data_IF_699157936194
#
_entry.id   IF_699157936194
#
_cell.length_a   1.000
_cell.length_b   1.000
_cell.length_c   1.000
_cell.angle_alpha   90.00
_cell.angle_beta   90.00
_cell.angle_gamma   90.00
#
_symmetry.space_group_name_H-M   'P 1'
#
loop_
_entity.id
_entity.type
_entity.pdbx_description
1 polymer ?
#
# COMPACT_ATOMS: atom_id res chain seq x y z
N UNK A 1 -18.43 39.22 -2.93
CA UNK A 1 -18.83 38.12 -3.07
C UNK A 1 -17.89 37.06 -3.78
N UNK A 2 -17.23 36.43 -2.70
CA UNK A 2 -15.96 35.70 -3.27
C UNK A 2 -16.39 34.39 -3.77
N UNK A 3 -15.97 34.30 -5.26
CA UNK A 3 -16.09 33.01 -5.97
C UNK A 3 -15.10 32.27 -5.26
N UNK A 4 -15.57 31.52 -4.86
CA UNK A 4 -15.12 30.28 -3.90
C UNK A 4 -15.04 29.14 -5.71
N UNK A 5 -14.01 29.41 -6.18
CA UNK A 5 -13.24 27.97 -7.30
C UNK A 5 -13.44 27.12 -6.63
N UNK A 6 -14.78 26.01 -6.44
CA UNK A 6 -14.20 24.70 -6.28
C UNK A 6 -13.34 23.71 -7.32
N UNK A 7 -12.25 24.01 -7.18
CA UNK A 7 -11.49 23.26 -8.39
C UNK A 7 -11.82 21.69 -8.11
N UNK A 8 -12.16 20.77 -9.29
CA UNK A 8 -12.42 19.78 -9.54
C UNK A 8 -11.07 18.95 -10.04
N UNK A 9 -10.11 18.52 -9.07
CA UNK A 9 -8.95 17.64 -9.15
C UNK A 9 -9.42 16.50 -10.00
N UNK A 10 -8.49 16.38 -10.53
CA UNK A 10 -8.75 15.28 -11.71
C UNK A 10 -7.99 13.64 -11.44
N UNK A 11 -8.82 12.38 -11.40
CA UNK A 11 -8.24 11.34 -10.83
C UNK A 11 -6.67 10.90 -10.95
N UNK A 12 -6.57 11.54 -12.17
CA UNK A 12 -4.82 10.91 -12.20
C UNK A 12 -3.85 12.09 -11.56
N UNK A 13 -4.45 13.81 -11.36
CA UNK A 13 -3.40 14.39 -10.50
C UNK A 13 -3.85 13.73 -8.77
N UNK A 14 -4.87 13.29 -8.40
CA UNK A 14 -5.01 12.68 -7.88
C UNK A 14 -4.39 10.92 -7.15
N UNK A 15 -4.00 10.08 -8.51
CA UNK A 15 -3.12 9.45 -7.74
C UNK A 15 -1.67 9.31 -8.07
N UNK A 16 -1.49 10.12 -8.89
CA UNK A 16 0.24 11.34 -8.70
C UNK A 16 0.23 11.48 -7.10
N UNK A 17 -0.72 12.21 -6.35
CA UNK A 17 -0.63 12.55 -4.77
C UNK A 17 -0.28 11.76 -4.14
N UNK A 18 -1.16 10.28 -4.25
CA UNK A 18 -1.42 9.53 -3.75
C UNK A 18 0.17 8.54 -3.52
N UNK A 19 0.38 8.12 -4.97
CA UNK A 19 2.04 7.25 -5.33
C UNK A 19 2.99 8.07 -4.09
N UNK A 20 2.98 9.36 -4.63
CA UNK A 20 3.73 9.66 -3.28
C UNK A 20 3.76 9.92 -2.11
N UNK A 21 2.27 10.12 -1.70
CA UNK A 21 2.14 10.05 0.07
C UNK A 21 2.62 7.94 0.07
N UNK A 22 2.44 7.05 -0.29
CA UNK A 22 2.59 5.51 -0.78
C UNK A 22 4.45 5.58 -0.67
N UNK A 23 5.37 6.23 -1.59
CA UNK A 23 6.81 5.98 -1.27
C UNK A 23 7.00 6.57 0.22
N UNK A 24 6.49 8.05 0.16
CA UNK A 24 7.35 8.60 1.56
C UNK A 24 7.01 7.66 2.77
N UNK A 25 5.62 7.16 2.33
CA UNK A 25 5.15 6.34 3.62
C UNK A 25 5.99 5.06 3.98
N UNK A 26 6.51 4.33 2.33
CA UNK A 26 6.94 3.15 2.60
C UNK A 26 8.51 3.40 3.04
N UNK A 27 8.77 4.47 2.65
CA UNK A 27 10.51 4.98 3.19
C UNK A 27 10.66 5.42 4.35
N UNK A 28 9.67 5.89 5.03
CA UNK A 28 9.48 6.27 6.47
C UNK A 28 9.68 4.93 7.21
N UNK A 29 9.13 4.57 7.10
CA UNK A 29 9.25 2.57 7.39
C UNK A 29 10.91 1.93 7.80
N UNK A 30 11.07 2.04 6.85
CA UNK A 30 12.21 1.33 5.76
C UNK A 30 13.35 2.44 6.33
N UNK A 31 13.19 3.44 7.19
CA UNK A 31 14.38 4.25 7.67
C UNK A 31 14.19 4.17 9.32
N UNK A 32 13.80 3.26 9.97
CA UNK A 32 13.42 2.83 11.23
C UNK A 32 14.50 1.02 11.42
N UNK A 33 15.70 1.66 11.17
CA UNK A 33 17.01 0.31 11.05
C UNK A 33 16.69 -0.64 12.50
N UNK A 34 15.95 -0.37 13.53
CA UNK A 34 15.90 -0.35 14.93
C UNK A 34 14.66 -1.57 14.80
N UNK A 35 13.81 -0.92 14.41
CA UNK A 35 12.26 -1.68 13.98
C UNK A 35 12.73 -2.45 13.02
N UNK A 36 13.37 -2.74 11.95
CA UNK A 36 13.48 -3.97 11.10
C UNK A 36 13.78 -5.13 11.58
N UNK A 37 14.73 -4.52 12.35
CA UNK A 37 16.11 -5.58 12.95
C UNK A 37 15.28 -6.45 13.95
N UNK A 38 14.55 -6.07 15.01
CA UNK A 38 13.08 -6.81 15.90
C UNK A 38 12.38 -7.69 15.22
N UNK A 39 11.73 -7.39 13.89
CA UNK A 39 10.59 -8.05 13.08
C UNK A 39 11.57 -9.14 11.86
N UNK A 40 12.60 -9.25 11.83
CA UNK A 40 13.98 -9.87 11.21
C UNK A 40 13.75 -9.49 9.38
N UNK A 41 13.26 -8.20 9.19
CA UNK A 41 12.89 -7.78 8.01
C UNK A 41 14.48 -6.89 7.42
N UNK A 42 15.65 -6.81 8.52
CA UNK A 42 16.79 -6.19 8.15
C UNK A 42 17.53 -7.13 7.50
N UNK A 43 16.80 -8.05 7.05
CA UNK A 43 18.11 -9.36 6.34
C UNK A 43 17.53 -9.64 4.55
N UNK A 44 16.39 -9.14 4.60
CA UNK A 44 15.82 -9.23 3.02
C UNK A 44 16.03 -7.96 2.73
N UNK A 45 16.13 -7.98 1.43
CA UNK A 45 16.65 -7.12 0.16
C UNK A 45 16.13 -6.17 0.40
N UNK A 46 16.19 -4.70 0.23
CA UNK A 46 15.79 -3.49 0.27
C UNK A 46 14.55 -2.76 -0.33
N UNK A 47 14.94 -3.15 -2.16
CA UNK A 47 14.69 -2.98 -3.08
C UNK A 47 12.76 -3.99 -3.48
N UNK A 48 12.74 -5.15 -2.55
CA UNK A 48 12.13 -6.00 -2.40
C UNK A 48 11.16 -5.55 -1.25
N UNK A 49 11.83 -5.02 -0.18
CA UNK A 49 10.70 -4.90 1.05
C UNK A 49 9.89 -3.61 0.71
N UNK A 50 10.95 -2.88 0.01
CA UNK A 50 9.92 -1.76 -0.38
C UNK A 50 8.83 -2.07 -1.33
N UNK A 51 9.17 -3.04 -2.23
CA UNK A 51 7.95 -3.35 -3.50
C UNK A 51 6.95 -3.92 -2.69
N UNK A 52 7.40 -4.67 -1.63
CA UNK A 52 6.36 -5.13 -0.85
C UNK A 52 4.87 -4.44 -0.27
N UNK A 53 6.13 -3.48 0.55
CA UNK A 53 5.21 -2.51 1.62
C UNK A 53 4.35 -1.21 0.54
N UNK A 54 5.07 -1.47 -0.59
CA UNK A 54 3.99 -0.21 -1.41
C UNK A 54 2.99 -1.06 -1.91
N UNK A 55 2.88 -2.21 -1.94
CA UNK A 55 1.69 -2.76 -2.50
C UNK A 55 0.96 -2.89 -1.30
N UNK A 56 1.27 -3.19 -0.10
CA UNK A 56 0.50 -3.16 0.96
C UNK A 56 0.26 -1.98 1.46
N UNK A 57 0.55 -0.74 0.92
CA UNK A 57 0.26 0.74 1.48
C UNK A 57 -0.68 0.84 0.12
N UNK A 58 -0.72 0.65 -0.93
CA UNK A 58 -1.94 0.49 -2.04
C UNK A 58 -2.72 0.05 -1.79
N UNK A 59 -2.79 -1.28 -1.27
CA UNK A 59 -4.13 -1.84 -0.95
C UNK A 59 -4.53 -1.22 0.68
N UNK A 60 -4.09 -0.98 1.26
CA UNK A 60 -4.46 -0.02 2.83
C UNK A 60 -5.14 1.26 2.12
N UNK A 61 -4.53 1.71 1.27
CA UNK A 61 -5.00 3.25 0.69
C UNK A 61 -6.60 2.63 -0.22
N UNK A 62 -6.46 1.69 -1.23
CA UNK A 62 -7.62 1.18 -1.30
C UNK A 62 -9.13 0.98 -0.91
N UNK A 63 -8.73 -0.08 0.37
CA UNK A 63 -9.77 -0.34 1.43
C UNK A 63 -10.24 1.12 2.14
N UNK A 64 -9.21 1.71 2.21
CA UNK A 64 -9.85 3.46 2.84
C UNK A 64 -10.78 3.99 1.90
N UNK A 65 -10.10 4.29 1.09
CA UNK A 65 -11.61 4.83 -0.03
C UNK A 65 -12.44 4.24 -0.65
N UNK A 66 -12.29 2.97 -0.62
CA UNK A 66 -13.81 1.82 -1.00
C UNK A 66 -14.57 2.37 0.55
N UNK A 67 -14.33 2.51 1.18
CA UNK A 67 -14.66 2.05 2.78
C UNK A 67 -15.20 0.62 2.72
N UNK A 68 -14.48 -0.17 2.28
CA UNK A 68 -14.53 -1.65 2.10
C UNK A 68 -15.90 -2.04 1.42
N UNK A 69 -16.48 -1.03 0.88
CA UNK A 69 -17.68 -1.54 -0.21
C UNK A 69 -18.28 0.14 -0.20
N UNK A 70 -18.19 0.94 -1.59
CA UNK A 70 -19.10 1.69 -2.17
C UNK A 70 -18.76 2.21 -3.21
N UNK A 71 -17.68 1.84 -4.05
CA UNK A 71 -17.80 3.17 -5.16
C UNK A 71 -16.53 2.80 -6.15
N UNK A 72 -16.79 2.17 -7.42
CA UNK A 72 -15.51 1.35 -7.65
C UNK A 72 -14.74 2.16 -8.95
N UNK A 73 -15.62 3.07 -9.68
CA UNK A 73 -15.79 3.64 -10.52
C UNK A 73 -14.39 4.48 -10.71
N UNK A 74 -14.71 5.81 -9.58
CA UNK A 74 -13.65 7.02 -9.61
C UNK A 74 -11.86 6.31 -8.87
N UNK A 75 -12.60 5.04 -8.26
CA UNK A 75 -11.19 4.95 -7.64
C UNK A 75 -10.20 3.23 -8.84
N UNK A 76 -10.72 2.73 -9.52
CA UNK A 76 -10.09 2.05 -10.51
C UNK A 76 -9.20 2.86 -11.72
N UNK A 77 -9.78 4.57 -11.86
CA UNK A 77 -8.89 5.15 -12.39
C UNK A 77 -7.44 5.73 -11.66
N UNK A 78 -7.73 5.91 -10.09
CA UNK A 78 -6.62 6.48 -9.50
C UNK A 78 -5.79 5.49 -8.99
N UNK A 79 -5.94 4.27 -8.87
CA UNK A 79 -5.44 3.07 -8.65
C UNK A 79 -4.53 2.50 -9.92
N UNK A 80 -5.22 2.63 -10.86
CA UNK A 80 -4.27 2.31 -12.45
C UNK A 80 -3.30 3.43 -12.52
N UNK A 81 -3.67 4.74 -12.11
CA UNK A 81 -2.56 6.11 -12.12
C UNK A 81 -1.70 5.28 -11.11
N UNK A 82 -2.02 4.67 -9.68
CA UNK A 82 -0.98 4.48 -9.14
C UNK A 82 0.00 3.35 -9.67
N UNK A 83 -0.81 2.25 -10.11
CA UNK A 83 0.13 1.16 -10.63
C UNK A 83 0.75 1.46 -11.99
N UNK A 84 0.53 2.49 -12.81
CA UNK A 84 1.52 2.94 -14.19
C UNK A 84 2.69 4.09 -13.50
N UNK A 85 2.35 4.48 -12.46
CA UNK A 85 3.97 5.17 -12.28
C UNK A 85 4.50 4.09 -10.92
N UNK A 86 4.36 3.24 -10.16
CA UNK A 86 5.10 2.61 -10.06
C UNK A 86 6.02 1.81 -11.26
N UNK A 87 5.22 1.27 -11.91
CA UNK A 87 6.31 0.25 -13.46
C UNK A 87 6.80 1.63 -13.81
N UNK A 88 6.48 2.64 -14.15
CA UNK A 88 7.18 3.78 -14.88
C UNK A 88 8.25 3.86 -14.03
N UNK A 89 8.32 4.25 -13.06
CA UNK A 89 9.40 4.26 -11.69
C UNK A 89 10.40 2.89 -11.83
N UNK A 90 9.69 1.70 -12.11
CA UNK A 90 10.60 0.36 -12.11
C UNK A 90 11.51 0.26 -13.44
N UNK A 91 10.90 0.55 -14.43
CA UNK A 91 11.47 0.29 -15.75
C UNK A 91 12.62 1.79 -15.73
N UNK A 92 12.10 2.81 -15.19
CA UNK A 92 13.06 3.95 -15.65
C UNK A 92 14.27 3.64 -14.21
N UNK A 93 14.29 3.31 -13.46
CA UNK A 93 15.51 3.36 -11.83
C UNK A 93 15.81 1.65 -11.44
N UNK A 94 15.28 0.85 -11.74
CA UNK A 94 15.50 -0.54 -11.39
C UNK A 94 15.82 -1.72 -12.95
N UNK A 95 15.47 -1.26 -13.89
CA UNK A 95 15.73 -1.88 -15.10
C UNK A 95 14.65 -3.15 -15.44
N UNK A 96 13.70 -3.21 -15.16
CA UNK A 96 12.40 -3.75 -15.34
C UNK A 96 11.97 -3.70 -16.65
N UNK A 97 11.79 -5.49 -17.63
CA UNK A 97 11.57 -5.16 -18.79
C UNK A 97 9.57 -5.34 -18.92
N UNK A 98 9.49 -5.40 -19.59
CA UNK A 98 7.75 -5.22 -20.20
C UNK A 98 7.02 -6.96 -19.43
N UNK A 99 8.14 -8.14 -19.31
CA UNK A 99 7.74 -9.20 -18.36
C UNK A 99 7.67 -9.65 -17.77
N UNK A 100 8.92 -8.30 -17.02
CA UNK A 100 8.59 -8.69 -15.47
C UNK A 100 7.68 -6.98 -14.48
N UNK A 101 6.85 -6.32 -15.72
CA UNK A 101 6.06 -5.48 -15.29
C UNK A 101 4.50 -6.87 -15.60
N UNK A 102 4.71 -7.17 -16.23
CA UNK A 102 3.47 -8.08 -16.29
C UNK A 102 3.41 -9.24 -15.08
N UNK A 103 4.69 -9.66 -15.12
CA UNK A 103 4.68 -10.48 -13.58
C UNK A 103 4.18 -10.14 -12.32
N UNK A 104 4.99 -8.97 -12.40
CA UNK A 104 4.58 -7.76 -11.11
C UNK A 104 3.18 -7.40 -11.37
N UNK A 105 2.43 -6.67 -12.11
CA UNK A 105 1.19 -6.77 -12.41
C UNK A 105 0.13 -7.41 -11.59
N UNK A 106 0.46 -9.26 -12.32
CA UNK A 106 -0.12 -10.34 -11.59
C UNK A 106 0.24 -10.44 -10.45
N UNK A 107 1.26 -10.20 -9.60
CA UNK A 107 1.68 -10.25 -8.06
C UNK A 107 1.39 -9.62 -6.88
N UNK A 108 0.91 -8.19 -7.66
CA UNK A 108 0.11 -6.98 -6.78
C UNK A 108 -1.38 -8.04 -7.18
N UNK A 109 -2.09 -8.15 -7.74
CA UNK A 109 -3.21 -8.58 -7.83
C UNK A 109 -3.70 -9.58 -6.82
N UNK A 110 -2.37 -10.97 -7.09
CA UNK A 110 -2.62 -11.62 -6.34
C UNK A 110 -2.49 -11.40 -4.57
N UNK A 111 -1.57 -10.74 -4.59
CA UNK A 111 -1.37 -10.18 -3.03
C UNK A 111 -2.51 -9.19 -2.62
N UNK A 112 -3.13 -8.23 -3.06
CA UNK A 112 -4.57 -7.80 -3.02
C UNK A 112 -5.58 -9.01 -2.66
N UNK A 113 -5.74 -10.06 -3.07
CA UNK A 113 -6.75 -11.29 -2.74
C UNK A 113 -5.92 -11.78 -1.55
N UNK A 114 -4.83 -12.38 -1.51
CA UNK A 114 -4.43 -12.89 -0.09
C UNK A 114 -4.92 -11.94 0.90
N UNK A 115 -4.61 -10.60 0.71
CA UNK A 115 -4.95 -9.33 2.13
C UNK A 115 -6.35 -9.23 2.24
N UNK A 116 -6.71 -9.94 1.29
CA UNK A 116 -8.71 -9.58 1.28
C UNK A 116 -8.95 -10.67 1.95
N UNK A 117 -8.76 -11.86 1.43
CA UNK A 117 -9.27 -13.16 2.40
C UNK A 117 -8.71 -13.24 3.50
N UNK A 118 -7.41 -12.63 3.81
CA UNK A 118 -6.90 -12.82 5.11
C UNK A 118 -7.45 -11.87 6.27
N UNK A 119 -8.18 -11.12 5.85
CA UNK A 119 -9.11 -9.97 6.61
C UNK A 119 -10.56 -10.39 6.53
N UNK A 120 -11.12 -11.36 5.65
CA UNK A 120 -12.57 -12.01 5.72
C UNK A 120 -12.50 -12.83 6.52
N UNK A 121 -11.36 -14.10 6.49
CA UNK A 121 -11.41 -15.00 7.35
C UNK A 121 -10.86 -14.76 9.08
N UNK A 122 -10.94 -13.46 9.24
CA UNK A 122 -10.02 -13.16 10.45
C UNK A 122 -11.55 -12.74 11.05
N UNK A 123 -12.22 -13.84 12.24
CA UNK A 123 -13.24 -13.04 12.60
C UNK A 123 -13.09 -12.71 14.08
N UNK A 124 -11.59 -13.07 14.64
CA UNK A 124 -11.35 -12.34 16.35
C UNK A 124 -10.49 -11.22 16.11
N UNK A 125 -9.53 -11.17 15.08
CA UNK A 125 -8.55 -10.29 15.14
C UNK A 125 -8.56 -8.94 14.17
N UNK A 126 -8.13 -7.34 15.10
CA UNK A 126 -8.38 -6.34 14.03
C UNK A 126 -7.14 -6.39 12.36
N UNK A 127 -8.05 -5.91 11.74
CA UNK A 127 -7.86 -5.92 10.56
C UNK A 127 -6.77 -5.48 10.01
N UNK A 128 -6.15 -4.54 10.96
CA UNK A 128 -4.67 -4.31 10.76
C UNK A 128 -3.53 -5.23 11.21
N UNK A 129 -3.84 -5.59 12.28
CA UNK A 129 -3.22 -7.16 12.84
C UNK A 129 -2.94 -8.16 11.88
N UNK A 130 -4.35 -8.24 11.16
CA UNK A 130 -4.51 -9.38 10.38
C UNK A 130 -3.63 -9.27 9.18
N UNK A 131 -3.85 -8.27 8.50
CA UNK A 131 -2.92 -7.81 6.99
C UNK A 131 -1.49 -7.55 7.75
N UNK A 132 -0.97 -6.85 8.87
CA UNK A 132 0.48 -7.04 9.31
C UNK A 132 0.84 -8.79 9.08
N UNK A 133 0.56 -9.37 9.59
CA UNK A 133 0.97 -10.88 9.45
C UNK A 133 0.88 -11.63 7.98
N UNK A 134 -0.14 -10.95 7.53
CA UNK A 134 -0.31 -11.30 6.00
C UNK A 134 0.70 -11.24 5.05
N UNK A 135 1.44 -10.23 5.11
CA UNK A 135 1.82 -9.30 5.10
C UNK A 135 3.86 -10.12 5.39
N UNK A 136 3.97 -10.31 6.63
CA UNK A 136 5.07 -11.18 7.21
C UNK A 136 5.43 -11.98 6.37
N UNK A 137 3.94 -13.25 6.58
CA UNK A 137 4.42 -14.61 6.00
C UNK A 137 4.31 -13.85 4.29
N UNK A 138 3.71 -13.09 3.93
CA UNK A 138 4.04 -13.42 2.17
C UNK A 138 6.11 -12.90 1.91
N UNK A 139 6.49 -11.93 2.70
CA UNK A 139 7.98 -11.75 2.97
C UNK A 139 8.51 -12.84 2.93
N UNK A 140 8.38 -13.55 4.28
CA UNK A 140 9.37 -14.30 4.93
C UNK A 140 8.97 -15.11 5.84
N UNK A 141 7.87 -16.47 5.75
CA UNK A 141 7.36 -17.21 6.61
C UNK A 141 7.95 -17.83 7.95
N UNK A 142 9.53 -17.52 8.06
CA UNK A 142 10.42 -18.02 9.42
C UNK A 142 10.48 -16.26 10.55
N UNK A 143 9.99 -15.33 9.98
CA UNK A 143 9.66 -14.31 10.17
C UNK A 143 8.83 -14.27 11.82
N UNK A 144 9.37 -14.65 13.13
CA UNK A 144 8.21 -14.47 14.14
C UNK A 144 7.29 -13.37 14.36
N UNK A 145 6.11 -14.49 14.80
CA UNK A 145 4.86 -13.68 14.99
C UNK A 145 5.00 -12.19 15.76
N UNK A 146 6.18 -11.84 16.56
CA UNK A 146 5.91 -10.64 17.31
C UNK A 146 6.30 -9.31 16.76
N UNK A 147 6.48 -9.90 15.56
CA UNK A 147 6.48 -8.31 14.59
C UNK A 147 5.39 -7.69 13.96
N UNK A 148 4.21 -8.49 13.87
CA UNK A 148 2.74 -8.15 13.36
C UNK A 148 2.10 -6.70 14.06
N UNK A 149 2.54 -7.02 15.41
CA UNK A 149 1.85 -5.83 16.31
C UNK A 149 2.76 -4.22 16.01
N UNK A 150 3.79 -4.29 15.51
CA UNK A 150 4.90 -3.32 14.87
C UNK A 150 4.41 -3.40 13.71
N UNK A 151 4.37 -3.89 12.66
CA UNK A 151 3.46 -3.79 11.25
C UNK A 151 2.10 -2.73 11.53
N UNK A 152 1.41 -3.77 12.24
CA UNK A 152 0.10 -3.50 12.69
C UNK A 152 0.10 -1.85 12.99
N UNK A 153 1.08 -1.06 13.68
CA UNK A 153 0.66 -0.07 13.83
C UNK A 153 1.18 1.29 12.65
N UNK A 154 1.97 0.23 11.86
CA UNK A 154 2.50 1.50 10.66
C UNK A 154 0.95 1.29 9.85
N UNK A 155 0.91 0.05 9.61
CA UNK A 155 -0.55 -0.08 9.08
C UNK A 155 -1.65 1.29 9.52
N UNK A 156 -2.43 1.44 10.68
CA UNK A 156 -2.58 2.19 11.15
C UNK A 156 -2.22 3.51 11.39
N UNK A 157 -0.55 3.67 11.25
CA UNK A 157 -0.73 5.10 11.28
C UNK A 157 -0.88 5.63 9.97
N UNK A 158 -0.59 4.81 9.01
CA UNK A 158 -0.67 5.17 7.40
C UNK A 158 -2.34 5.57 7.08
N UNK A 159 -3.30 4.59 7.68
CA UNK A 159 -4.52 4.54 7.38
C UNK A 159 -4.68 6.30 7.84
N UNK A 160 -4.50 6.21 8.93
CA UNK A 160 -4.86 7.33 9.56
C UNK A 160 -4.01 8.75 9.28
N UNK A 161 -3.30 8.89 8.17
CA UNK A 161 -2.55 9.78 7.70
C UNK A 161 -3.36 9.92 6.31
N UNK A 162 -3.86 8.80 5.53
CA UNK A 162 -4.12 9.25 4.82
C UNK A 162 -5.38 10.42 4.76
N UNK A 163 -5.63 11.58 3.81
CA UNK A 163 -6.61 12.45 3.85
C UNK A 163 -7.66 12.09 3.72
N UNK A 164 -8.85 12.44 4.53
CA UNK A 164 -10.38 11.62 4.60
C UNK A 164 -10.91 12.71 3.25
N UNK A 165 -11.01 12.57 2.15
CA UNK A 165 -10.85 12.61 1.00
C UNK A 165 -11.92 13.38 0.53
N UNK A 166 -12.99 12.26 1.61
CA UNK A 166 -14.62 12.38 0.76
C UNK A 166 -15.57 13.08 1.98
N UNK A 167 -14.71 13.87 2.89
CA UNK A 167 -15.29 15.38 3.45
C UNK A 167 -15.24 16.26 2.38
N UNK A 168 -14.61 16.24 1.23
CA UNK A 168 -14.41 17.57 0.38
C UNK A 168 -14.93 17.21 -0.67
N UNK A 169 -15.69 16.30 -1.32
CA UNK A 169 -16.40 16.31 -2.59
C UNK A 169 -18.02 16.88 -2.60
#
# INVERSE_FOLDING_TARGET
MEQKVKGTVKAEEYGNVLHYLIGSKTDEFLSEEENLQKIGLSTIDRDDLYLELTIMNMFVMIKQYTHWEKDEDVYTKALDQMHFLLFHQLKEYSNYDNDDIEQLHEHIFRRYDEYSDAIQNSIEENWSKTLGRALLNNIDDEIENEGTNLVAKYIEKFYNSIPNILNNI
#
